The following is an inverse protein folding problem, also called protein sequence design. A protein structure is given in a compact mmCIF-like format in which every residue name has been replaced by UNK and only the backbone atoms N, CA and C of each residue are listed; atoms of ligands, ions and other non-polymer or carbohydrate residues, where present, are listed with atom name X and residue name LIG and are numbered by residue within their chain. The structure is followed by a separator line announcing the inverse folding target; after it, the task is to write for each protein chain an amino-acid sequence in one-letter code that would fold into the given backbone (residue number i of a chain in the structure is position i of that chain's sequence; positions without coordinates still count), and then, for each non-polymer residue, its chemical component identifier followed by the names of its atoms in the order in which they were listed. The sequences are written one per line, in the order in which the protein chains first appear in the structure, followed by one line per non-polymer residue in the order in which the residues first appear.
data_IF_493657909415
#
_entry.id   IF_493657909415
#
_cell.length_a   1.000
_cell.length_b   1.000
_cell.length_c   1.000
_cell.angle_alpha   90.00
_cell.angle_beta   90.00
_cell.angle_gamma   90.00
#
_symmetry.space_group_name_H-M   'P 1'
#
loop_
_entity.id
_entity.type
_entity.pdbx_description
1 polymer ?
#
# COMPACT_ATOMS: atom_id res chain seq x y z
N UNK A 1 -10.77 4.89 3.06
CA UNK A 1 -10.04 3.49 3.85
C UNK A 1 -11.46 2.74 4.42
N UNK A 2 -10.66 1.41 3.83
CA UNK A 2 -11.78 0.55 4.31
C UNK A 2 -11.21 -0.01 5.36
N UNK A 3 -12.14 0.76 6.49
CA UNK A 3 -11.78 0.14 7.96
C UNK A 3 -12.54 -1.35 7.99
N UNK A 4 -10.96 -2.13 8.11
CA UNK A 4 -11.49 -3.80 9.16
C UNK A 4 -11.95 -4.66 8.20
N UNK A 5 -12.64 -4.58 6.98
CA UNK A 5 -12.52 -6.25 7.15
C UNK A 5 -11.77 -6.60 6.55
N UNK A 6 -10.58 -6.35 6.06
CA UNK A 6 -9.22 -7.06 5.56
C UNK A 6 -8.43 -7.82 6.69
N UNK A 7 -8.79 -7.45 8.07
CA UNK A 7 -7.95 -8.25 9.23
C UNK A 7 -7.87 -9.23 9.34
N UNK A 8 -9.10 -10.28 8.80
CA UNK A 8 -9.12 -11.55 8.91
C UNK A 8 -7.95 -12.04 7.87
N UNK A 9 -8.26 -11.31 6.27
CA UNK A 9 -7.17 -11.84 5.95
C UNK A 9 -5.80 -11.75 5.86
N UNK A 10 -5.25 -10.75 7.13
CA UNK A 10 -4.43 -10.46 6.96
C UNK A 10 -4.17 -11.47 8.02
N UNK A 11 -4.79 -12.03 9.48
CA UNK A 11 -4.84 -12.77 10.19
C UNK A 11 -4.39 -14.53 9.72
N UNK A 12 -5.17 -14.55 8.34
CA UNK A 12 -5.25 -16.07 7.94
C UNK A 12 -4.09 -16.15 7.18
N UNK A 13 -3.52 -15.40 6.26
CA UNK A 13 -1.62 -14.68 6.31
C UNK A 13 -0.78 -14.98 7.12
N UNK A 14 -1.04 -14.40 8.63
CA UNK A 14 0.01 -14.73 9.61
C UNK A 14 0.28 -16.12 9.91
N UNK A 15 -0.94 -16.64 10.34
CA UNK A 15 -1.38 -18.60 10.49
C UNK A 15 -0.86 -18.83 9.53
N UNK A 16 -0.98 -18.77 7.80
CA UNK A 16 -0.30 -19.36 6.87
C UNK A 16 1.03 -19.74 6.69
N UNK A 17 1.49 -18.77 7.05
CA UNK A 17 3.24 -18.29 7.21
C UNK A 17 3.68 -18.71 8.66
N UNK A 18 2.97 -19.45 9.45
CA UNK A 18 3.15 -19.97 10.90
C UNK A 18 4.14 -18.92 11.82
N UNK A 19 3.72 -17.82 11.51
CA UNK A 19 4.94 -16.83 11.97
C UNK A 19 4.27 -16.07 13.51
N UNK A 20 6.01 -15.93 14.30
CA UNK A 20 5.74 -15.40 15.40
C UNK A 20 5.59 -13.79 16.19
N UNK A 21 6.56 -13.21 15.47
CA UNK A 21 6.75 -11.46 15.48
C UNK A 21 6.22 -11.39 14.26
N UNK A 22 5.36 -10.39 14.55
CA UNK A 22 4.34 -9.71 13.30
C UNK A 22 4.33 -8.08 13.74
N UNK A 23 5.02 -7.23 12.75
CA UNK A 23 5.22 -5.54 12.96
C UNK A 23 3.68 -5.27 12.10
N UNK A 24 2.69 -4.30 12.75
CA UNK A 24 2.14 -3.54 12.28
C UNK A 24 2.48 -2.07 12.15
N UNK A 25 2.42 -2.02 10.68
CA UNK A 25 2.72 -0.69 10.54
C UNK A 25 1.67 0.43 9.57
N UNK A 26 0.35 -0.46 9.62
CA UNK A 26 -0.61 0.55 9.11
C UNK A 26 -1.20 2.17 9.31
N UNK A 27 -0.22 2.28 10.79
CA UNK A 27 -0.33 3.36 11.28
C UNK A 27 0.49 4.50 10.90
N UNK A 28 1.45 4.34 9.98
CA UNK A 28 2.82 4.53 9.23
C UNK A 28 3.83 4.21 9.58
N UNK A 29 4.75 4.96 9.13
CA UNK A 29 6.22 4.85 9.36
C UNK A 29 6.91 5.45 10.88
N UNK A 30 5.78 6.50 11.06
CA UNK A 30 6.24 6.89 12.36
C UNK A 30 6.62 6.30 13.74
N UNK A 31 7.36 6.07 14.17
CA UNK A 31 7.80 5.03 15.58
C UNK A 31 8.10 3.58 15.16
N UNK A 32 8.76 3.40 13.75
CA UNK A 32 9.27 2.07 13.22
C UNK A 32 10.91 2.24 14.50
N UNK A 33 10.35 0.75 15.19
CA UNK A 33 11.85 0.29 16.00
C UNK A 33 12.80 1.23 15.34
N UNK A 34 14.39 0.97 16.23
CA UNK A 34 15.21 1.36 15.92
C UNK A 34 15.87 -0.45 15.54
N UNK A 35 15.63 -1.38 15.66
CA UNK A 35 15.47 -3.06 15.66
C UNK A 35 14.52 -4.11 15.78
N UNK A 36 14.67 -4.82 15.00
CA UNK A 36 13.70 -6.01 14.98
C UNK A 36 14.29 -7.13 14.10
N UNK A 37 14.02 -8.52 14.31
CA UNK A 37 13.83 -9.44 14.09
C UNK A 37 12.25 -10.32 13.72
N UNK A 38 11.51 -9.39 12.88
CA UNK A 38 10.31 -9.63 12.45
C UNK A 38 9.95 -11.12 11.22
N UNK A 39 9.12 -11.95 11.75
CA UNK A 39 9.18 -12.80 10.83
C UNK A 39 7.75 -11.95 9.66
N UNK A 40 6.91 -11.26 10.33
CA UNK A 40 5.99 -10.89 9.27
C UNK A 40 6.15 -9.82 9.67
N UNK A 41 6.35 -8.21 9.03
CA UNK A 41 5.85 -6.94 8.25
C UNK A 41 4.81 -6.84 7.80
N UNK A 42 3.48 -6.37 8.24
CA UNK A 42 1.99 -5.61 7.49
C UNK A 42 1.55 -5.01 7.07
N UNK A 43 1.96 -4.24 6.13
CA UNK A 43 1.48 -3.03 5.41
C UNK A 43 -0.14 -2.69 5.07
N UNK A 44 -0.95 -2.76 5.93
CA UNK A 44 -2.42 -2.43 5.51
C UNK A 44 -2.54 -1.08 4.82
N UNK A 45 -3.41 -0.70 4.18
CA UNK A 45 -3.81 1.11 3.43
C UNK A 45 -2.48 1.71 3.32
N UNK A 46 -1.36 0.68 2.78
CA UNK A 46 -0.23 1.61 2.31
C UNK A 46 0.28 3.00 3.07
N UNK A 47 1.36 2.39 4.09
CA UNK A 47 2.16 3.17 4.80
C UNK A 47 2.90 3.88 4.14
N UNK A 48 3.22 4.08 2.60
CA UNK A 48 4.26 4.73 1.73
C UNK A 48 3.59 5.27 0.79
N UNK A 49 2.25 5.41 0.76
CA UNK A 49 1.35 6.43 -0.64
C UNK A 49 2.10 7.55 -0.17
N UNK A 50 2.25 8.36 1.00
CA UNK A 50 2.45 9.93 1.00
C UNK A 50 3.89 9.89 0.64
N UNK A 51 5.11 9.01 0.46
CA UNK A 51 6.10 9.33 -0.26
C UNK A 51 6.08 9.01 -1.99
N UNK A 52 6.17 10.84 -2.23
CA UNK A 52 6.01 10.47 -3.22
C UNK A 52 7.71 10.60 -4.35
N UNK A 53 8.81 10.43 -3.85
CA UNK A 53 9.88 10.84 -4.53
C UNK A 53 10.56 9.29 -4.76
N UNK A 54 11.28 9.10 -5.58
CA UNK A 54 11.83 7.11 -5.86
C UNK A 54 12.62 6.90 -4.87
N UNK A 55 13.73 8.16 -4.29
CA UNK A 55 14.62 7.77 -3.44
C UNK A 55 14.12 7.62 -2.15
N UNK A 56 13.20 8.58 -1.95
CA UNK A 56 12.65 8.19 -0.50
C UNK A 56 11.65 6.53 -0.30
N UNK A 57 10.92 6.73 -1.48
CA UNK A 57 10.08 5.29 -1.24
C UNK A 57 11.42 4.03 -1.05
N UNK A 58 12.72 3.97 -2.01
CA UNK A 58 13.06 2.93 -1.62
C UNK A 58 14.26 3.35 -0.76
N UNK A 59 14.26 4.13 0.13
CA UNK A 59 15.01 4.12 1.25
C UNK A 59 13.64 3.71 2.56
N UNK A 60 12.69 4.21 2.25
CA UNK A 60 11.65 3.66 3.06
C UNK A 60 11.66 2.00 3.14
N UNK A 61 11.20 1.37 2.33
CA UNK A 61 11.65 -0.24 2.13
C UNK A 61 12.36 -0.56 2.62
N UNK A 62 13.92 -0.56 2.45
CA UNK A 62 14.96 -0.53 2.72
C UNK A 62 15.06 -0.31 4.36
N UNK A 63 14.29 0.33 4.82
CA UNK A 63 14.56 1.05 6.76
C UNK A 63 13.88 -0.04 7.27
N UNK A 64 12.31 -0.61 6.38
CA UNK A 64 11.37 -1.18 6.78
C UNK A 64 11.95 -2.85 6.67
N UNK A 65 12.55 -3.29 5.97
CA UNK A 65 12.98 -4.56 5.18
C UNK A 65 14.57 -4.90 6.29
N UNK A 66 15.06 -4.02 6.77
CA UNK A 66 16.31 -3.98 8.24
C UNK A 66 15.47 -4.57 9.24
N UNK A 67 13.95 -4.38 9.25
CA UNK A 67 13.82 -5.29 10.75
C UNK A 67 13.13 -6.16 10.59
N UNK A 68 13.36 -7.18 9.18
CA UNK A 68 12.81 -8.46 9.05
C UNK A 68 14.04 -9.38 9.56
N UNK A 69 13.83 -9.95 10.23
CA UNK A 69 14.25 -11.59 10.13
C UNK A 69 14.87 -12.07 9.02
N UNK A 70 15.74 -13.20 9.09
CA UNK A 70 16.57 -13.54 7.92
C UNK A 70 15.53 -13.96 6.82
N UNK A 71 14.59 -14.49 6.81
CA UNK A 71 13.56 -15.41 6.21
C UNK A 71 12.25 -14.46 6.19
N UNK A 72 11.74 -13.40 7.27
CA UNK A 72 11.13 -12.53 7.05
C UNK A 72 10.25 -12.11 5.57
N UNK A 73 9.49 -11.84 5.65
CA UNK A 73 8.70 -10.56 4.52
C UNK A 73 7.69 -9.47 4.92
N UNK A 74 8.04 -8.82 4.25
CA UNK A 74 7.74 -7.25 4.20
C UNK A 74 6.30 -7.41 3.21
N UNK A 75 4.58 -7.04 3.61
CA UNK A 75 3.94 -7.24 2.74
C UNK A 75 2.66 -6.35 2.93
N UNK A 76 2.61 -5.99 1.64
CA UNK A 76 2.54 -4.15 1.27
C UNK A 76 1.17 -3.84 1.06
N UNK A 77 -0.33 -4.17 0.74
CA UNK A 77 -1.36 -3.75 0.20
C UNK A 77 -1.04 -2.31 -0.06
N UNK A 78 -0.14 -2.21 -1.39
CA UNK A 78 -0.18 -1.09 -1.97
C UNK A 78 -1.81 -0.27 -2.67
N UNK A 79 -1.50 1.07 -2.25
CA UNK A 79 -2.48 2.01 -3.08
C UNK A 79 -1.83 1.73 -4.69
N UNK A 80 -3.21 1.01 -5.13
CA UNK A 80 -3.24 1.16 -6.33
C UNK A 80 -4.63 1.27 -7.15
N UNK A 81 -3.75 1.80 -8.56
CA UNK A 81 -5.06 2.93 -9.26
C UNK A 81 -4.60 2.31 -11.00
N UNK A 82 -5.78 1.53 -11.20
CA UNK A 82 -5.62 0.67 -12.59
C UNK A 82 -5.73 1.96 -13.66
N UNK A 83 -5.07 1.14 -15.07
CA UNK A 83 -5.17 1.89 -15.89
C UNK A 83 -6.47 2.70 -16.31
N UNK A 84 -7.36 2.21 -16.16
CA UNK A 84 -8.87 2.68 -16.49
C UNK A 84 -9.55 3.93 -15.59
N UNK A 85 -8.87 3.53 -14.24
CA UNK A 85 -9.07 4.39 -13.23
C UNK A 85 -8.48 5.95 -13.42
N UNK A 86 -6.89 5.29 -13.68
CA UNK A 86 -5.42 6.25 -14.03
C UNK A 86 -6.08 7.34 -15.43
N UNK A 87 -6.93 7.01 -16.19
CA UNK A 87 -7.49 7.30 -17.63
C UNK A 87 -8.54 8.52 -17.08
N UNK A 88 -9.40 8.10 -15.79
CA UNK A 88 -10.53 8.89 -15.64
C UNK A 88 -9.71 9.94 -14.43
N UNK A 89 -9.19 9.84 -13.53
CA UNK A 89 -8.31 10.92 -13.05
C UNK A 89 -7.59 11.58 -13.55
N UNK A 90 -7.16 11.43 -14.80
CA UNK A 90 -6.44 12.37 -16.03
C UNK A 90 -7.79 13.19 -16.81
N UNK A 91 -8.78 13.08 -16.51
CA UNK A 91 -9.78 13.93 -16.76
C UNK A 91 -10.04 15.27 -16.04
N UNK A 92 -10.44 16.07 -16.72
CA UNK A 92 -10.98 17.40 -16.05
C UNK A 92 -11.13 17.38 -14.72
N UNK A 93 -12.65 16.49 -14.53
CA UNK A 93 -13.61 16.16 -13.58
C UNK A 93 -12.36 15.31 -12.49
N UNK A 94 -11.74 14.43 -12.70
CA UNK A 94 -10.74 13.62 -12.38
C UNK A 94 -11.94 12.27 -11.37
N UNK A 95 -11.05 11.28 -11.26
CA UNK A 95 -11.88 10.15 -10.86
C UNK A 95 -12.49 10.78 -9.26
N UNK A 96 -13.97 10.18 -8.93
CA UNK A 96 -14.81 10.59 -8.15
C UNK A 96 -15.23 9.10 -7.68
N UNK A 97 -14.64 9.01 -6.20
CA UNK A 97 -14.98 8.03 -5.10
C UNK A 97 -16.12 8.65 -4.07
N UNK A 98 -17.18 7.86 -3.69
CA UNK A 98 -17.97 8.46 -2.82
C UNK A 98 -18.35 6.77 -2.08
N UNK A 99 -18.20 7.33 -0.39
CA UNK A 99 -18.53 6.28 0.36
C UNK A 99 -19.38 6.88 1.68
N UNK A 100 -20.51 6.04 1.67
CA UNK A 100 -21.33 6.45 3.27
C UNK A 100 -21.07 5.94 4.26
N UNK A 101 -20.61 6.64 5.05
CA UNK A 101 -20.57 6.53 6.41
C UNK A 101 -21.82 6.01 7.52
N UNK A 102 -21.58 5.85 8.44
CA UNK A 102 -22.41 4.51 9.12
C UNK A 102 -23.13 6.21 9.87
N UNK A 103 -22.72 7.23 9.77
CA UNK A 103 -23.82 8.35 10.30
C UNK A 103 -24.62 8.88 9.27
N UNK A 104 -24.54 7.93 7.91
CA UNK A 104 -25.66 8.64 6.90
C UNK A 104 -24.68 9.82 6.28
N UNK A 105 -23.57 9.93 6.49
CA UNK A 105 -22.83 11.30 5.73
C UNK A 105 -22.21 10.61 4.34
N UNK A 106 -22.13 11.47 3.34
CA UNK A 106 -21.06 10.95 2.38
C UNK A 106 -19.93 11.42 2.42
N UNK A 107 -18.93 10.49 2.47
CA UNK A 107 -17.80 10.86 2.20
C UNK A 107 -17.04 11.09 0.89
N UNK A 108 -16.48 12.19 0.38
CA UNK A 108 -16.80 12.14 -1.70
C UNK A 108 -14.96 12.48 -1.68
N UNK A 109 -14.16 11.76 -2.24
CA UNK A 109 -13.49 11.60 -2.74
C UNK A 109 -13.22 12.06 -3.83
N UNK A 110 -12.19 13.24 -4.22
CA UNK A 110 -12.00 13.65 -6.01
C UNK A 110 -10.71 12.68 -5.80
N UNK A 111 -10.08 12.35 -6.95
CA UNK A 111 -8.37 12.22 -6.95
C UNK A 111 -8.71 12.66 -8.88
N UNK A 112 -7.29 13.31 -8.66
CA UNK A 112 -6.66 14.30 -9.81
C UNK A 112 -5.51 14.09 -10.29
N UNK A 113 -5.24 13.32 -11.33
CA UNK A 113 -3.75 12.74 -11.51
C UNK A 113 -2.80 13.58 -12.01
N UNK A 114 -1.45 13.67 -11.48
CA UNK A 114 -0.50 14.70 -11.48
C UNK A 114 0.49 14.09 -12.36
N UNK A 115 0.38 12.90 -13.05
CA UNK A 115 1.35 12.21 -13.77
C UNK A 115 2.17 11.31 -13.06
N UNK A 116 3.41 10.18 -13.44
CA UNK A 116 3.77 9.46 -12.81
C UNK A 116 3.22 8.35 -11.60
N UNK A 117 1.63 8.31 -11.86
CA UNK A 117 0.96 7.82 -10.72
C UNK A 117 0.79 8.57 -9.34
N UNK A 118 1.06 9.65 -9.45
CA UNK A 118 1.05 10.50 -8.28
C UNK A 118 -0.53 11.13 -8.65
N UNK A 119 -1.35 11.59 -7.51
CA UNK A 119 -2.36 11.89 -7.48
C UNK A 119 -2.77 12.93 -6.06
N UNK A 120 -3.40 14.21 -6.64
CA UNK A 120 -3.89 15.10 -5.48
C UNK A 120 -5.77 13.85 -5.05
N UNK A 121 -5.70 14.32 -4.05
CA UNK A 121 -6.99 13.62 -3.71
C UNK A 121 -7.91 14.82 -2.13
N UNK A 122 -8.63 15.42 -3.09
CA UNK A 122 -9.70 16.05 -2.53
C UNK A 122 -10.37 15.48 -1.73
N UNK A 123 -10.66 15.24 -0.32
CA UNK A 123 -11.85 15.02 0.72
C UNK A 123 -12.54 15.50 0.88
N UNK A 124 -13.73 15.50 0.89
CA UNK A 124 -15.11 16.89 1.55
C UNK A 124 -14.47 17.16 2.60
N UNK A 125 -14.72 18.25 3.38
CA UNK A 125 -14.24 18.75 4.81
C UNK A 125 -12.62 18.57 5.17
N UNK A 126 -11.66 18.24 4.31
CA UNK A 126 -10.41 18.21 4.50
C UNK A 126 -9.78 18.49 3.74
N UNK A 127 -8.19 19.13 3.91
CA UNK A 127 -7.34 19.71 3.28
C UNK A 127 -6.75 18.76 2.00
N UNK A 128 -6.63 19.20 0.97
CA UNK A 128 -6.06 18.04 -0.08
C UNK A 128 -4.91 17.53 0.11
N UNK A 129 -4.37 15.98 -0.20
CA UNK A 129 -3.60 15.16 0.19
C UNK A 129 -2.82 14.89 -1.20
N UNK A 130 -1.22 14.31 -0.92
CA UNK A 130 -0.64 14.03 -2.38
C UNK A 130 -0.68 13.01 -1.88
N UNK A 131 -0.58 12.02 -2.80
CA UNK A 131 0.09 10.58 -2.85
C UNK A 131 0.18 10.02 -4.14
N UNK A 132 0.81 9.07 -3.61
CA UNK A 132 1.72 8.15 -5.16
C UNK A 132 1.63 6.55 -5.31
N UNK A 133 0.75 6.21 -6.07
CA UNK A 133 0.18 5.03 -6.41
C UNK A 133 1.62 3.95 -6.74
N UNK A 134 1.29 2.69 -6.15
CA UNK A 134 2.55 2.00 -6.89
C UNK A 134 2.24 1.51 -8.32
N UNK A 135 3.60 1.90 -9.06
CA UNK A 135 3.10 0.90 -10.52
C UNK A 135 4.06 -0.63 -10.14
N UNK A 136 3.17 -1.37 -10.62
CA UNK A 136 4.01 -2.99 -10.44
C UNK A 136 5.31 -2.98 -11.26
N UNK A 137 6.09 -2.27 -12.51
CA UNK A 137 7.27 -2.12 -12.41
C UNK A 137 8.25 -1.01 -11.82
N UNK A 138 7.61 -0.24 -11.11
CA UNK A 138 8.00 0.54 -10.42
C UNK A 138 9.85 -0.05 -9.71
N UNK A 139 10.39 0.80 -10.21
CA UNK A 139 12.12 0.29 -9.12
C UNK A 139 12.16 0.05 -7.78
N UNK A 140 11.45 1.00 -6.91
CA UNK A 140 11.76 1.03 -5.93
C UNK A 140 10.98 -1.29 -4.96
N UNK A 141 10.01 -1.78 -6.20
CA UNK A 141 9.78 -2.67 -5.80
C UNK A 141 10.67 -4.19 -6.64
N UNK A 142 10.96 -3.48 -7.55
CA UNK A 142 11.83 -4.13 -8.76
C UNK A 142 13.31 -4.96 -7.89
N UNK A 143 13.67 -3.31 -7.43
CA UNK A 143 15.06 -3.66 -6.43
C UNK A 143 15.21 -3.91 -4.92
N UNK A 144 14.04 -4.00 -4.73
CA UNK A 144 13.87 -4.72 -3.51
C UNK A 144 13.61 -6.20 -3.58
N UNK A 145 13.24 -6.91 -4.75
CA UNK A 145 13.40 -8.43 -4.79
C UNK A 145 11.52 -8.85 -4.86
N UNK A 146 10.73 -7.60 -4.57
CA UNK A 146 9.26 -8.05 -4.42
C UNK A 146 8.66 -8.76 -5.40
N UNK A 147 7.94 -9.67 -4.70
CA UNK A 147 6.72 -10.53 -6.03
C UNK A 147 5.57 -9.57 -5.66
N UNK A 148 4.73 -9.38 -7.14
CA UNK A 148 3.59 -9.27 -7.11
C UNK A 148 2.39 -9.80 -7.71
N UNK A 149 1.17 -9.53 -6.50
CA UNK A 149 0.17 -10.86 -6.37
C UNK A 149 -1.33 -9.43 -6.50
N UNK A 150 -2.48 -10.09 -6.80
CA UNK A 150 -3.40 -9.36 -6.52
C UNK A 150 -3.85 -9.74 -5.22
N UNK A 151 -3.90 -10.84 -3.90
CA UNK A 151 -4.55 -10.68 -3.37
C UNK A 151 -3.60 -11.39 -2.03
N UNK A 152 -4.06 -11.45 -0.62
CA UNK A 152 -3.25 -12.05 0.34
C UNK A 152 -3.20 -13.39 0.24
N UNK A 153 -3.76 -13.91 -0.37
CA UNK A 153 -4.08 -15.47 -1.19
C UNK A 153 -3.25 -15.34 -2.17
N UNK A 154 -2.17 -15.19 -2.44
CA UNK A 154 -1.12 -15.55 -3.37
C UNK A 154 -1.71 -15.17 -4.89
N UNK A 155 -3.09 -14.72 -5.00
CA UNK A 155 -3.62 -14.73 -6.46
C UNK A 155 -2.92 -14.59 -7.67
N UNK A 156 -2.48 -14.47 -8.58
CA UNK A 156 -2.10 -13.48 -9.91
C UNK A 156 -2.69 -12.26 -9.76
N UNK A 157 -1.66 -11.78 -10.21
CA UNK A 157 -2.00 -9.65 -10.65
C UNK A 157 -2.53 -9.89 -12.03
N UNK A 158 -3.71 -8.80 -11.77
CA UNK A 158 -4.28 -8.46 -12.88
C UNK A 158 -4.00 -6.92 -12.87
N UNK A 159 -3.36 -6.42 -13.50
CA UNK A 159 -2.87 -4.81 -13.91
C UNK A 159 -4.37 -4.19 -14.20
N UNK A 160 -5.58 -4.77 -14.80
CA UNK A 160 -6.87 -4.45 -14.46
C UNK A 160 -7.70 -4.26 -13.16
N UNK A 161 -7.15 -5.32 -12.17
CA UNK A 161 -7.83 -5.80 -10.70
C UNK A 161 -7.69 -5.00 -9.89
N UNK A 162 -8.34 -4.35 -8.60
CA UNK A 162 -8.31 -3.28 -8.03
C UNK A 162 -7.60 -3.37 -6.81
N UNK A 163 -6.35 -4.22 -7.11
CA UNK A 163 -5.90 -4.81 -5.69
C UNK A 163 -3.83 -4.57 -5.90
N UNK A 164 -3.37 -4.73 -5.48
CA UNK A 164 -1.49 -5.18 -5.90
C UNK A 164 -1.33 -5.09 -4.30
N UNK A 165 -0.78 -6.41 -3.95
CA UNK A 165 -0.17 -6.73 -3.12
C UNK A 165 1.66 -6.87 -3.41
N UNK A 166 2.60 -5.82 -2.69
CA UNK A 166 3.70 -6.17 -2.64
C UNK A 166 4.32 -7.03 -1.77
N UNK A 167 5.17 -8.34 -2.17
CA UNK A 167 5.92 -9.47 -1.57
C UNK A 167 7.29 -9.09 -1.23
N UNK A 168 7.73 -8.72 -0.45
CA UNK A 168 9.70 -7.76 -0.25
C UNK A 168 9.92 -8.92 0.78
N UNK A 169 11.07 -9.79 0.17
CA UNK A 169 11.58 -10.61 1.15
C UNK A 169 12.54 -10.18 2.01
N UNK A 170 12.79 -10.27 3.19
CA UNK A 170 14.19 -10.10 4.06
C UNK A 170 15.50 -9.61 3.26
N UNK A 171 16.48 -9.30 3.54
CA UNK A 171 18.06 -9.71 3.30
C UNK A 171 18.39 -11.26 3.65
N UNK A 172 19.07 -11.73 2.31
CA UNK A 172 19.88 -12.89 2.77
C UNK A 172 21.34 -13.08 3.13
#
# INVERSE_FOLDING_TARGET
MRLRDDAAEWKALAERLAVRRVLDIGAGLDGLPGDGEFDLIVAPNDPFAGILEDGARTAAIAKVRGLLARDGLLVIEGLYVPPQEDAVASAPDGLIRERKLDDGSVEREVWTALGEHQYEIRTNGSSPARVRAWHWGETALRESGARIAGGLDERDFDPWGDRLIAVVPGWS
#
